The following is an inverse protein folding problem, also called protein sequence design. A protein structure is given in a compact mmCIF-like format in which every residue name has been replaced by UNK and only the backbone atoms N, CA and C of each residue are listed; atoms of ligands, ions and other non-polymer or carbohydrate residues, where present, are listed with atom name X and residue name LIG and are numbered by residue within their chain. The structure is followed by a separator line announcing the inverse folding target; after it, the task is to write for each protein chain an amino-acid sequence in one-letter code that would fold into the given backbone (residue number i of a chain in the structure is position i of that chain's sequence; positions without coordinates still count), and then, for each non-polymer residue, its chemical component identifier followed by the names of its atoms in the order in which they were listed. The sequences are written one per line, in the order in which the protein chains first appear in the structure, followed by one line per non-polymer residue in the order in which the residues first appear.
data_IF_279653021347
#
_entry.id   IF_279653021347
#
_cell.length_a   1.000
_cell.length_b   1.000
_cell.length_c   1.000
_cell.angle_alpha   90.00
_cell.angle_beta   90.00
_cell.angle_gamma   90.00
#
_symmetry.space_group_name_H-M   'P 1'
#
loop_
_entity.id
_entity.type
_entity.pdbx_description
1 polymer ?
#
# COMPACT_ATOMS: atom_id res chain seq x y z
N UNK A 1 46.50 -6.76 -5.31
CA UNK A 1 46.58 -4.93 -5.32
C UNK A 1 45.83 -4.07 -4.04
N UNK A 2 47.13 -3.14 -3.80
CA UNK A 2 46.92 -2.76 -2.67
C UNK A 2 45.46 -1.38 -3.13
N UNK A 3 44.80 -1.21 -1.62
CA UNK A 3 43.61 -0.57 -1.76
C UNK A 3 43.73 0.88 -2.62
N UNK A 4 44.47 1.71 -2.57
CA UNK A 4 44.79 2.64 -3.36
C UNK A 4 45.13 2.87 -4.41
N UNK A 5 45.37 1.70 -5.60
CA UNK A 5 45.15 1.29 -6.55
C UNK A 5 43.82 1.32 -7.27
N UNK A 6 43.14 0.83 -6.44
CA UNK A 6 41.61 1.01 -7.20
C UNK A 6 41.31 2.43 -7.31
N UNK A 7 41.56 3.83 -6.30
CA UNK A 7 41.03 4.88 -6.50
C UNK A 7 41.82 5.43 -7.45
N UNK A 8 43.15 5.54 -7.49
CA UNK A 8 44.08 6.02 -8.48
C UNK A 8 43.84 5.55 -9.93
N UNK A 9 43.53 4.79 -10.40
CA UNK A 9 42.99 4.01 -11.36
C UNK A 9 41.25 4.13 -12.00
N UNK A 10 40.69 4.74 -10.75
CA UNK A 10 39.07 4.58 -11.28
C UNK A 10 38.75 5.29 -12.49
N UNK A 11 37.78 5.35 -13.28
CA UNK A 11 37.48 5.86 -13.98
C UNK A 11 37.18 7.02 -14.55
N UNK A 12 37.87 8.23 -14.88
CA UNK A 12 37.11 9.54 -14.85
C UNK A 12 36.17 10.20 -15.05
N UNK A 13 34.91 11.00 -14.10
CA UNK A 13 33.76 11.31 -14.23
C UNK A 13 34.20 12.53 -15.67
N UNK A 14 33.31 12.25 -16.40
CA UNK A 14 33.20 13.36 -17.15
C UNK A 14 33.21 15.00 -16.71
N UNK A 15 33.72 16.28 -17.16
CA UNK A 15 33.59 17.39 -16.57
C UNK A 15 32.14 18.05 -16.54
N UNK A 16 30.79 17.61 -17.05
CA UNK A 16 29.60 18.24 -16.97
C UNK A 16 29.66 17.02 -16.10
N UNK A 17 29.51 16.21 -15.30
CA UNK A 17 28.72 15.40 -13.73
C UNK A 17 29.16 16.68 -12.79
N UNK A 18 31.01 17.15 -12.88
CA UNK A 18 31.14 18.27 -11.38
C UNK A 18 30.49 19.63 -12.00
N UNK A 19 30.13 20.07 -13.25
CA UNK A 19 29.22 21.21 -13.66
C UNK A 19 27.66 21.16 -13.18
N UNK A 20 27.51 19.63 -13.70
CA UNK A 20 25.86 19.42 -12.88
C UNK A 20 26.06 19.92 -11.45
N UNK A 21 26.88 18.84 -10.50
CA UNK A 21 26.96 19.02 -9.29
C UNK A 21 26.94 20.53 -8.39
N UNK A 22 27.70 20.99 -9.39
CA UNK A 22 27.47 22.88 -8.89
C UNK A 22 26.61 23.41 -8.65
N UNK A 23 26.02 23.13 -10.24
CA UNK A 23 24.67 23.79 -10.80
C UNK A 23 22.63 23.81 -9.48
N UNK A 24 23.46 22.59 -8.74
CA UNK A 24 22.15 21.97 -7.90
C UNK A 24 22.44 22.73 -6.44
N UNK A 25 23.87 23.69 -6.45
CA UNK A 25 24.04 24.55 -5.48
C UNK A 25 23.69 25.51 -5.84
N UNK A 26 22.98 26.16 -4.22
CA UNK A 26 22.66 27.91 -4.44
C UNK A 26 24.25 28.53 -4.06
N UNK A 27 23.84 30.15 -5.49
CA UNK A 27 24.86 30.62 -5.14
C UNK A 27 24.21 32.33 -4.79
N UNK A 28 24.88 33.41 -4.70
CA UNK A 28 24.73 34.44 -4.23
C UNK A 28 25.31 35.73 -5.35
N UNK A 29 24.24 36.54 -5.09
CA UNK A 29 24.72 37.99 -5.92
C UNK A 29 24.43 39.18 -5.05
N UNK A 30 25.52 39.51 -4.52
CA UNK A 30 25.22 40.57 -3.50
C UNK A 30 25.61 42.33 -3.93
N UNK A 31 24.51 42.62 -3.88
CA UNK A 31 24.27 44.35 -4.63
C UNK A 31 23.97 45.25 -3.83
N UNK A 32 24.77 46.46 -3.81
CA UNK A 32 24.40 48.04 -3.12
C UNK A 32 24.46 48.98 -4.20
N UNK A 33 24.08 50.38 -4.38
CA UNK A 33 24.39 51.36 -5.20
C UNK A 33 25.64 51.45 -5.99
N UNK A 34 26.51 51.35 -5.35
CA UNK A 34 28.15 51.19 -5.51
C UNK A 34 28.46 50.00 -6.47
N UNK A 35 28.69 48.52 -5.97
CA UNK A 35 29.39 47.58 -6.29
C UNK A 35 28.09 46.19 -6.37
N UNK A 36 28.05 45.74 -7.52
CA UNK A 36 27.89 44.07 -7.14
C UNK A 36 28.90 42.99 -7.49
N UNK A 37 28.33 42.15 -6.36
CA UNK A 37 29.23 41.00 -6.40
C UNK A 37 28.36 39.49 -6.91
N UNK A 38 28.86 39.29 -7.71
CA UNK A 38 28.52 37.99 -8.20
C UNK A 38 29.73 36.29 -8.11
N UNK A 39 28.72 36.35 -7.04
CA UNK A 39 29.13 34.70 -6.59
C UNK A 39 29.63 33.82 -6.96
N UNK A 40 28.75 33.65 -8.73
CA UNK A 40 29.56 32.28 -9.57
C UNK A 40 29.04 32.87 -10.63
N UNK A 41 29.94 32.59 -11.77
CA UNK A 41 29.10 32.80 -13.52
C UNK A 41 28.89 31.32 -14.13
N UNK A 42 28.38 30.38 -13.39
CA UNK A 42 28.09 29.12 -13.32
C UNK A 42 26.56 29.39 -13.44
N UNK A 43 26.06 28.65 -14.28
CA UNK A 43 24.14 28.38 -14.07
C UNK A 43 24.01 27.60 -13.14
N UNK A 44 23.60 28.16 -12.27
CA UNK A 44 22.85 27.80 -10.73
C UNK A 44 21.46 27.37 -11.14
N UNK A 45 20.58 26.31 -10.27
CA UNK A 45 19.45 26.44 -10.06
C UNK A 45 18.78 27.51 -9.53
N UNK A 46 19.38 27.59 -7.86
CA UNK A 46 18.93 29.12 -6.77
C UNK A 46 19.88 30.07 -7.10
N UNK A 47 19.86 31.08 -7.41
CA UNK A 47 20.14 32.43 -6.63
C UNK A 47 19.69 33.14 -6.03
N UNK A 48 20.35 33.65 -5.23
CA UNK A 48 19.85 34.57 -4.55
C UNK A 48 20.42 35.80 -4.64
N UNK A 49 19.51 36.73 -4.68
CA UNK A 49 20.10 38.20 -4.49
C UNK A 49 20.06 38.80 -2.90
N UNK A 50 21.16 39.31 -2.26
CA UNK A 50 21.09 40.15 -1.37
C UNK A 50 21.90 41.69 -1.09
N UNK A 51 21.02 42.14 -0.51
CA UNK A 51 22.09 43.51 -0.10
C UNK A 51 23.33 43.39 0.11
N UNK A 52 24.32 44.09 -0.25
CA UNK A 52 25.77 44.27 0.27
C UNK A 52 25.99 45.44 0.96
N UNK A 53 26.55 45.04 2.40
CA UNK A 53 26.26 46.22 3.66
C UNK A 53 28.39 45.76 3.70
N UNK A 54 28.55 46.64 4.45
CA UNK A 54 29.73 47.04 5.43
C UNK A 54 30.43 45.26 6.09
N UNK A 55 29.38 45.22 6.82
CA UNK A 55 29.54 44.15 7.59
C UNK A 55 29.10 42.49 6.97
N UNK A 56 28.71 42.69 5.69
CA UNK A 56 28.06 41.29 4.71
C UNK A 56 29.37 40.56 5.04
N UNK A 57 28.72 39.04 5.38
CA UNK A 57 29.78 38.21 5.21
C UNK A 57 29.84 37.54 4.40
N UNK A 58 31.13 37.45 3.71
CA UNK A 58 31.66 37.32 2.28
C UNK A 58 32.24 36.10 2.50
N UNK A 59 32.85 35.05 3.39
CA UNK A 59 33.51 34.58 3.62
C UNK A 59 32.92 33.61 4.64
N UNK A 60 32.51 32.49 3.84
CA UNK A 60 31.56 31.57 4.91
C UNK A 60 31.56 30.13 4.33
N UNK A 61 31.30 28.81 4.92
CA UNK A 61 31.18 27.56 3.96
C UNK A 61 29.33 27.58 4.39
N UNK A 62 28.99 27.05 3.17
CA UNK A 62 27.63 27.05 2.60
C UNK A 62 26.83 26.04 3.09
N UNK A 63 27.24 24.84 2.39
CA UNK A 63 26.80 23.35 2.82
C UNK A 63 27.58 22.36 1.44
N UNK A 64 27.00 21.03 1.69
CA UNK A 64 27.64 20.17 1.32
C UNK A 64 26.81 19.25 0.82
N UNK A 65 26.86 18.46 -0.77
CA UNK A 65 26.09 17.56 -0.95
C UNK A 65 26.48 15.75 -1.30
N UNK A 66 25.80 14.87 -1.04
CA UNK A 66 26.51 13.99 -2.07
C UNK A 66 25.70 13.65 -3.36
N UNK A 67 26.94 13.13 -4.27
CA UNK A 67 26.36 12.84 -5.99
C UNK A 67 27.13 11.90 -6.23
N UNK A 68 26.25 10.70 -7.14
CA UNK A 68 26.80 9.42 -7.61
C UNK A 68 26.93 9.37 -9.41
N UNK A 69 27.98 8.72 -9.59
CA UNK A 69 27.60 8.46 -10.91
C UNK A 69 27.96 6.95 -11.47
N UNK A 70 27.53 6.55 -12.06
CA UNK A 70 27.85 4.94 -12.97
C UNK A 70 28.37 5.25 -14.09
N UNK A 71 29.80 4.99 -14.20
CA UNK A 71 30.54 4.56 -15.37
C UNK A 71 31.13 3.04 -15.80
N UNK A 72 31.11 3.08 -17.16
CA UNK A 72 31.40 1.18 -17.20
C UNK A 72 31.86 1.28 -18.62
N UNK A 73 33.02 0.03 -18.69
CA UNK A 73 33.50 -0.10 -19.85
C UNK A 73 33.44 -1.69 -20.30
N UNK A 74 34.06 -2.14 -21.02
CA UNK A 74 33.92 -3.63 -21.21
C UNK A 74 35.03 -4.80 -20.10
N UNK A 75 35.29 -3.66 -19.55
CA UNK A 75 36.04 -4.70 -18.37
C UNK A 75 35.50 -4.55 -16.80
N UNK A 76 34.75 -3.26 -16.46
CA UNK A 76 34.25 -3.01 -15.20
C UNK A 76 33.42 -1.74 -15.26
N UNK A 77 32.39 -1.74 -14.07
CA UNK A 77 31.51 -1.09 -13.89
C UNK A 77 31.87 -0.52 -12.50
N UNK A 78 31.70 0.95 -12.72
CA UNK A 78 32.06 1.49 -11.44
C UNK A 78 30.80 2.54 -10.87
N UNK A 79 30.51 2.75 -9.39
CA UNK A 79 30.07 3.66 -8.93
C UNK A 79 30.33 4.25 -8.18
N UNK A 80 30.79 5.73 -8.41
CA UNK A 80 31.30 6.41 -7.92
C UNK A 80 30.34 7.72 -7.07
N UNK A 81 31.05 7.58 -6.08
CA UNK A 81 30.01 8.39 -4.81
C UNK A 81 31.14 9.82 -3.82
N UNK A 82 30.69 11.12 -4.78
CA UNK A 82 31.25 12.32 -4.59
C UNK A 82 30.72 13.46 -3.80
N UNK A 83 31.28 13.51 -2.45
CA UNK A 83 31.07 14.73 -1.71
C UNK A 83 31.71 16.10 -2.44
N UNK A 84 30.10 17.21 -2.43
CA UNK A 84 30.66 18.02 -3.08
C UNK A 84 30.37 19.00 -1.73
N UNK A 85 31.43 19.97 -1.84
CA UNK A 85 31.76 21.19 -0.68
C UNK A 85 31.19 22.51 -1.55
N UNK A 86 30.24 23.57 -1.11
CA UNK A 86 30.55 24.71 -1.48
C UNK A 86 31.34 25.65 -0.38
N UNK A 87 31.91 26.39 -0.86
CA UNK A 87 32.47 27.32 0.06
C UNK A 87 32.40 28.94 -0.57
N UNK A 88 32.94 30.09 0.39
CA UNK A 88 32.33 31.07 -0.27
C UNK A 88 33.82 31.60 0.35
N UNK A 89 34.88 32.43 -0.30
CA UNK A 89 35.80 33.20 -0.24
C UNK A 89 35.66 34.38 -0.84
N UNK A 90 36.17 35.59 -0.29
CA UNK A 90 35.58 37.31 -0.56
C UNK A 90 34.09 37.33 -1.10
N UNK A 91 33.35 36.49 -1.13
CA UNK A 91 32.50 36.51 -1.95
C UNK A 91 32.15 35.87 -3.52
N UNK A 92 33.43 34.92 -3.68
CA UNK A 92 33.49 34.55 -4.80
C UNK A 92 32.88 32.61 -4.21
N UNK A 93 32.20 31.87 -5.02
CA UNK A 93 31.50 30.83 -4.60
C UNK A 93 32.93 30.00 -5.15
N UNK A 94 33.74 28.74 -4.10
CA UNK A 94 34.47 27.67 -4.41
C UNK A 94 33.63 26.68 -4.38
N UNK A 95 34.24 25.62 -4.95
CA UNK A 95 33.82 23.77 -4.82
C UNK A 95 34.81 22.98 -4.05
N UNK A 96 34.97 21.90 -3.56
CA UNK A 96 35.75 21.51 -3.31
C UNK A 96 34.91 19.71 -3.37
N UNK A 97 35.89 19.03 -3.80
CA UNK A 97 34.94 17.50 -4.41
C UNK A 97 36.13 16.50 -3.62
N UNK A 98 35.41 15.74 -3.07
CA UNK A 98 35.98 14.26 -2.11
C UNK A 98 34.97 13.21 -2.56
N UNK A 99 35.94 12.37 -3.18
CA UNK A 99 35.39 10.97 -3.71
C UNK A 99 35.68 9.74 -2.36
N UNK A 100 34.00 9.58 -1.43
CA UNK A 100 33.37 9.42 -0.67
C UNK A 100 33.84 7.68 -0.50
N UNK A 101 33.49 7.42 -1.56
CA UNK A 101 32.78 5.62 -1.88
C UNK A 101 32.98 5.45 -3.47
N UNK A 102 33.87 4.55 -3.79
CA UNK A 102 34.16 3.61 -4.48
C UNK A 102 33.54 2.47 -4.70
N UNK A 103 32.89 1.77 -6.21
CA UNK A 103 32.14 0.02 -5.94
C UNK A 103 32.59 -0.18 -7.43
N UNK A 104 33.18 -1.09 -7.53
CA UNK A 104 33.56 -1.69 -8.80
C UNK A 104 33.10 -3.45 -8.77
N UNK A 105 32.57 -3.93 -9.97
CA UNK A 105 32.33 -4.80 -10.76
C UNK A 105 33.41 -5.07 -12.09
N UNK A 106 33.65 -6.23 -11.51
CA UNK A 106 34.37 -6.97 -12.49
C UNK A 106 35.12 -8.57 -12.25
N UNK A 107 35.16 -8.69 -13.20
CA UNK A 107 35.69 -10.63 -12.99
C UNK A 107 35.31 -10.85 -11.74
N UNK A 108 34.16 -11.48 -12.25
CA UNK A 108 32.87 -12.16 -11.16
C UNK A 108 32.82 -11.09 -9.78
N UNK A 109 33.72 -10.19 -9.28
CA UNK A 109 33.81 -9.77 -7.94
C UNK A 109 33.21 -8.25 -7.81
N UNK A 110 33.00 -7.74 -6.61
CA UNK A 110 32.60 -6.68 -6.21
C UNK A 110 32.92 -5.98 -5.28
N UNK A 111 33.73 -5.09 -5.53
CA UNK A 111 35.06 -4.25 -4.26
C UNK A 111 33.82 -2.99 -3.82
N UNK A 112 34.31 -2.71 -2.69
CA UNK A 112 33.85 -1.37 -1.94
C UNK A 112 34.60 -0.91 -1.56
N UNK A 113 35.04 0.41 -1.78
CA UNK A 113 36.16 1.48 -0.68
C UNK A 113 34.97 2.16 -0.40
N UNK A 114 35.72 2.96 0.98
CA UNK A 114 35.28 3.98 1.69
C UNK A 114 33.94 4.00 2.18
N UNK A 115 33.08 4.46 2.71
CA UNK A 115 32.20 4.85 3.29
C UNK A 115 31.44 5.80 3.03
N UNK A 116 30.08 5.96 2.38
CA UNK A 116 29.14 6.93 2.08
C UNK A 116 28.67 8.20 3.51
N UNK A 117 28.97 9.10 3.82
CA UNK A 117 28.45 9.83 5.04
C UNK A 117 27.66 10.48 4.66
N UNK A 118 26.15 10.33 4.82
CA UNK A 118 24.76 11.14 4.14
C UNK A 118 24.81 12.02 5.16
N UNK A 119 24.72 13.91 5.25
CA UNK A 119 24.26 14.32 5.96
C UNK A 119 22.98 14.18 6.40
N UNK A 120 23.03 14.01 7.57
CA UNK A 120 21.00 13.93 8.52
C UNK A 120 20.86 15.26 8.54
N UNK A 121 19.64 16.05 8.16
CA UNK A 121 18.78 17.05 8.54
C UNK A 121 17.38 16.45 9.68
N UNK A 122 17.41 16.80 10.16
CA UNK A 122 16.22 16.94 11.29
C UNK A 122 15.84 15.45 11.12
N UNK A 123 16.39 14.46 10.97
CA UNK A 123 16.25 12.78 11.53
C UNK A 123 16.53 12.50 9.99
N UNK A 124 15.91 12.96 8.98
CA UNK A 124 15.79 12.41 7.38
C UNK A 124 17.40 12.52 6.57
N UNK A 125 17.64 11.54 6.28
CA UNK A 125 19.13 10.83 5.38
C UNK A 125 18.63 11.91 4.14
N UNK A 126 19.59 13.68 3.80
CA UNK A 126 19.74 13.63 2.69
C UNK A 126 20.11 12.10 1.60
N UNK A 127 19.36 12.40 0.29
CA UNK A 127 19.15 10.90 -0.39
C UNK A 127 20.53 11.44 -1.74
N UNK A 128 21.01 10.52 -1.90
CA UNK A 128 22.03 10.86 -3.09
C UNK A 128 21.65 11.12 -4.45
N UNK A 129 22.14 12.32 -4.97
CA UNK A 129 21.75 12.64 -6.44
C UNK A 129 22.24 11.48 -7.10
N UNK A 130 21.85 11.03 -8.15
CA UNK A 130 22.34 10.05 -9.22
C UNK A 130 22.36 10.93 -10.16
N UNK A 131 24.21 11.21 -11.05
CA UNK A 131 23.80 12.01 -12.46
C UNK A 131 23.26 10.89 -13.75
N UNK A 132 22.50 11.89 -13.99
CA UNK A 132 21.42 11.07 -15.62
C UNK A 132 21.83 10.82 -16.63
N UNK A 133 22.86 9.56 -16.70
CA UNK A 133 24.19 9.79 -18.03
C UNK A 133 23.54 9.01 -18.92
N UNK A 134 22.46 8.52 -18.98
CA UNK A 134 21.87 7.01 -19.64
C UNK A 134 22.92 5.75 -19.00
N UNK A 135 23.54 5.60 -17.97
CA UNK A 135 24.36 4.55 -17.43
C UNK A 135 23.50 3.01 -17.98
N UNK A 136 22.15 2.83 -17.75
CA UNK A 136 21.71 1.36 -17.84
C UNK A 136 22.01 1.52 -19.36
N UNK A 137 21.53 1.90 -20.28
CA UNK A 137 21.85 1.56 -21.89
C UNK A 137 23.35 1.38 -22.15
N UNK A 138 24.18 2.46 -21.24
CA UNK A 138 25.78 2.18 -21.69
C UNK A 138 26.18 0.55 -21.05
N UNK A 139 25.84 0.27 -20.17
CA UNK A 139 25.74 -1.23 -19.39
C UNK A 139 24.99 -2.04 -20.23
N UNK A 140 24.21 -2.10 -21.10
CA UNK A 140 23.58 -2.81 -21.94
C UNK A 140 24.31 -2.67 -23.26
N UNK A 141 24.65 -2.10 -23.47
CA UNK A 141 26.11 -2.06 -24.78
C UNK A 141 27.37 -2.19 -24.69
N UNK A 142 27.86 -2.31 -23.51
CA UNK A 142 29.48 -2.42 -23.06
C UNK A 142 30.08 -3.30 -22.16
N UNK A 143 28.98 -3.12 -21.19
CA UNK A 143 29.40 -4.12 -19.64
C UNK A 143 29.41 -5.76 -20.09
N UNK A 144 29.56 -6.41 -18.87
CA UNK A 144 29.33 -7.84 -18.69
C UNK A 144 27.43 -7.75 -18.43
N UNK A 145 26.83 -6.70 -17.90
CA UNK A 145 25.41 -6.34 -17.72
C UNK A 145 24.89 -6.42 -19.54
N UNK A 146 25.70 -6.77 -20.47
CA UNK A 146 24.76 -6.26 -22.01
C UNK A 146 24.15 -7.55 -22.23
N UNK A 147 23.38 -8.33 -21.40
CA UNK A 147 22.87 -9.86 -22.02
C UNK A 147 21.44 -9.59 -21.33
N UNK A 148 21.48 -8.42 -20.32
CA UNK A 148 20.08 -8.27 -19.65
C UNK A 148 19.16 -7.20 -19.67
N UNK A 149 17.83 -7.02 -20.06
CA UNK A 149 17.20 -5.96 -19.78
C UNK A 149 17.06 -5.68 -18.50
N UNK A 150 17.80 -4.05 -18.59
CA UNK A 150 18.01 -3.18 -17.24
C UNK A 150 17.31 -2.55 -17.11
N UNK A 151 15.88 -2.18 -17.46
CA UNK A 151 15.20 -0.95 -17.80
C UNK A 151 14.88 -0.67 -16.52
N UNK A 152 14.30 -1.70 -15.23
CA UNK A 152 13.74 -1.69 -13.69
C UNK A 152 14.98 -2.26 -13.13
N UNK A 153 16.06 -2.00 -13.64
CA UNK A 153 17.65 -1.70 -12.39
C UNK A 153 17.37 -0.28 -11.83
N UNK A 154 17.57 -0.42 -10.12
CA UNK A 154 18.29 0.60 -9.63
C UNK A 154 19.74 0.36 -9.29
N UNK A 155 20.22 1.19 -8.67
CA UNK A 155 22.00 1.23 -8.32
C UNK A 155 22.14 0.63 -7.27
N UNK A 156 20.60 0.97 -6.07
CA UNK A 156 21.30 -0.33 -4.80
C UNK A 156 21.18 -1.76 -5.33
N UNK A 157 20.26 -2.04 -6.60
CA UNK A 157 20.33 -3.54 -7.22
C UNK A 157 21.36 -3.71 -7.75
N UNK A 158 22.64 -3.12 -8.13
CA UNK A 158 23.24 -3.32 -8.81
C UNK A 158 24.17 -4.69 -8.30
N UNK A 159 24.45 -4.05 -7.12
CA UNK A 159 25.67 -5.74 -6.95
C UNK A 159 24.85 -7.21 -6.90
N UNK A 160 23.29 -6.86 -6.33
CA UNK A 160 22.73 -8.38 -6.04
C UNK A 160 22.72 -8.40 -8.00
N UNK A 161 21.91 -7.48 -8.83
CA UNK A 161 22.24 -7.66 -10.27
C UNK A 161 23.40 -8.48 -11.01
N UNK A 162 24.49 -7.69 -10.41
CA UNK A 162 25.78 -8.40 -11.03
C UNK A 162 26.26 -9.55 -10.34
N UNK A 163 26.07 -9.69 -9.39
CA UNK A 163 26.17 -11.14 -8.83
C UNK A 163 25.64 -12.50 -9.64
N UNK A 164 24.07 -12.45 -9.53
CA UNK A 164 23.18 -13.00 -9.90
C UNK A 164 23.08 -12.76 -11.71
N UNK A 165 23.71 -12.00 -12.48
CA UNK A 165 23.68 -11.76 -13.47
C UNK A 165 23.51 -13.13 -14.95
N UNK A 166 23.84 -14.46 -14.51
CA UNK A 166 23.99 -15.18 -15.27
C UNK A 166 22.11 -15.84 -15.03
N UNK A 167 21.63 -16.17 -14.07
CA UNK A 167 20.50 -16.54 -13.20
C UNK A 167 19.36 -15.38 -13.71
N UNK A 168 19.20 -13.97 -14.11
CA UNK A 168 18.74 -13.27 -14.14
C UNK A 168 18.64 -13.42 -15.76
N UNK A 169 19.59 -13.44 -16.79
CA UNK A 169 20.03 -13.76 -17.83
C UNK A 169 19.08 -15.10 -18.31
N UNK A 170 19.44 -16.11 -17.36
CA UNK A 170 18.13 -17.40 -17.78
C UNK A 170 17.05 -17.07 -18.08
N UNK A 171 16.57 -16.39 -16.88
CA UNK A 171 15.32 -16.04 -16.42
C UNK A 171 14.64 -15.19 -18.02
N UNK A 172 15.29 -14.00 -18.13
CA UNK A 172 14.28 -13.76 -19.12
C UNK A 172 14.63 -14.16 -20.45
N UNK A 173 15.69 -15.49 -20.39
CA UNK A 173 15.12 -16.05 -22.10
C UNK A 173 14.30 -16.90 -21.81
N UNK A 174 13.53 -17.26 -20.86
CA UNK A 174 12.73 -18.12 -20.89
C UNK A 174 11.15 -16.91 -20.53
N UNK A 175 11.29 -15.69 -20.70
CA UNK A 175 10.45 -14.59 -20.88
C UNK A 175 9.23 -15.24 -19.46
N UNK A 176 10.39 -15.56 -18.03
CA UNK A 176 9.61 -15.16 -16.83
C UNK A 176 10.25 -14.00 -16.04
N UNK A 177 9.78 -13.03 -16.53
CA UNK A 177 10.23 -11.55 -16.30
C UNK A 177 9.85 -11.11 -15.00
N UNK A 178 8.94 -11.41 -14.12
CA UNK A 178 8.74 -11.18 -12.78
C UNK A 178 9.57 -11.98 -11.90
N UNK A 179 9.90 -13.40 -12.19
CA UNK A 179 11.14 -13.92 -11.19
C UNK A 179 12.44 -13.43 -11.59
N UNK A 180 12.84 -12.77 -13.32
CA UNK A 180 13.85 -12.04 -13.44
C UNK A 180 14.16 -10.74 -12.35
N UNK A 181 13.08 -10.06 -12.79
CA UNK A 181 12.71 -8.72 -11.66
C UNK A 181 12.69 -9.31 -10.08
N UNK A 182 11.87 -9.91 -9.66
CA UNK A 182 12.49 -10.54 -7.83
C UNK A 182 13.75 -10.65 -7.24
N UNK A 183 14.67 -11.26 -8.46
CA UNK A 183 16.01 -11.63 -8.39
C UNK A 183 16.99 -10.34 -8.38
N UNK A 184 16.62 -9.47 -9.48
CA UNK A 184 17.28 -8.14 -9.46
C UNK A 184 17.00 -7.39 -8.25
N UNK A 185 15.92 -7.42 -7.99
CA UNK A 185 15.77 -6.37 -6.41
C UNK A 185 15.81 -7.24 -4.92
N UNK A 186 16.19 -8.02 -5.47
CA UNK A 186 17.04 -9.01 -3.93
C UNK A 186 15.81 -9.42 -3.00
N UNK A 187 14.38 -9.54 -3.87
CA UNK A 187 13.20 -10.41 -3.18
C UNK A 187 13.56 -11.71 -3.01
N UNK A 188 14.43 -12.89 -3.20
CA UNK A 188 14.14 -13.87 -3.26
C UNK A 188 15.52 -14.33 -2.25
N UNK A 189 14.95 -15.25 -1.99
CA UNK A 189 15.94 -16.00 -1.34
C UNK A 189 16.79 -17.08 -2.16
N UNK A 190 17.93 -16.35 -2.91
CA UNK A 190 18.95 -17.05 -3.55
C UNK A 190 19.33 -18.23 -2.67
N UNK A 191 19.48 -18.99 -2.08
CA UNK A 191 19.44 -20.24 -1.32
C UNK A 191 18.87 -21.31 -1.62
N UNK A 192 17.70 -20.68 -1.74
CA UNK A 192 16.50 -21.64 -2.59
C UNK A 192 16.44 -21.61 -3.90
N UNK A 193 16.47 -20.14 -4.55
CA UNK A 193 16.75 -19.79 -6.10
C UNK A 193 18.03 -19.80 -6.98
N UNK A 194 18.35 -21.53 -7.08
CA UNK A 194 19.69 -22.20 -7.12
C UNK A 194 19.51 -22.23 -8.98
N UNK A 195 20.88 -22.32 -9.67
CA UNK A 195 20.78 -22.19 -10.86
C UNK A 195 19.92 -23.95 -11.22
N UNK A 196 20.52 -24.91 -10.67
CA UNK A 196 19.33 -25.98 -10.62
C UNK A 196 18.08 -26.34 -10.16
N UNK A 197 17.52 -24.97 -9.42
CA UNK A 197 16.44 -25.24 -9.09
C UNK A 197 15.59 -24.65 -10.57
N UNK A 198 16.14 -23.68 -11.02
CA UNK A 198 16.06 -22.94 -12.61
C UNK A 198 15.73 -24.05 -13.40
N UNK A 199 16.54 -24.63 -13.42
CA UNK A 199 16.83 -25.91 -14.56
C UNK A 199 16.09 -26.54 -14.63
N UNK A 200 15.16 -26.98 -13.13
CA UNK A 200 14.50 -28.26 -13.32
C UNK A 200 13.23 -27.63 -13.25
N UNK A 201 12.70 -26.29 -12.84
CA UNK A 201 11.57 -26.02 -13.24
C UNK A 201 11.57 -25.19 -14.38
N UNK A 202 12.17 -25.00 -15.14
CA UNK A 202 12.49 -24.03 -16.52
C UNK A 202 10.81 -24.32 -17.92
N UNK A 203 10.22 -25.78 -17.80
CA UNK A 203 9.16 -26.00 -18.20
C UNK A 203 7.70 -25.01 -17.87
N UNK A 204 8.21 -25.04 -15.92
CA UNK A 204 7.13 -24.56 -15.41
C UNK A 204 7.04 -23.03 -15.32
N UNK A 205 8.29 -22.54 -15.63
CA UNK A 205 8.34 -21.04 -15.25
C UNK A 205 8.35 -20.50 -17.03
N UNK A 206 8.76 -20.81 -17.83
CA UNK A 206 8.35 -20.35 -18.95
C UNK A 206 7.28 -19.99 -19.39
N UNK A 207 7.10 -18.61 -20.07
CA UNK A 207 6.44 -17.50 -20.25
C UNK A 207 5.31 -17.28 -19.23
N UNK A 208 6.07 -17.48 -18.09
CA UNK A 208 5.10 -17.15 -16.97
C UNK A 208 5.41 -15.92 -16.13
N UNK A 209 4.72 -15.36 -15.21
CA UNK A 209 5.02 -14.29 -13.65
C UNK A 209 5.16 -15.61 -12.89
N UNK A 210 5.24 -16.33 -12.84
CA UNK A 210 5.60 -17.68 -11.99
C UNK A 210 6.58 -16.86 -11.04
N UNK A 211 6.69 -17.22 -10.17
CA UNK A 211 8.22 -16.58 -8.92
C UNK A 211 8.54 -17.48 -7.86
N UNK A 212 9.18 -17.28 -6.92
CA UNK A 212 9.64 -18.78 -6.13
C UNK A 212 8.73 -19.13 -5.16
N UNK A 213 7.71 -17.98 -4.96
CA UNK A 213 6.75 -18.87 -4.26
C UNK A 213 5.57 -19.64 -4.80
N UNK A 214 5.66 -19.84 -6.18
CA UNK A 214 4.77 -20.93 -7.31
C UNK A 214 5.64 -22.26 -7.74
N UNK A 215 7.19 -21.83 -7.30
CA UNK A 215 8.41 -23.00 -7.53
C UNK A 215 7.80 -23.94 -6.24
N UNK A 216 7.95 -23.02 -4.79
CA UNK A 216 7.70 -23.67 -4.05
C UNK A 216 6.42 -24.52 -3.88
N UNK A 217 5.39 -23.34 -4.17
CA UNK A 217 4.23 -24.72 -4.66
C UNK A 217 4.21 -26.09 -5.16
N UNK A 218 4.94 -25.84 -6.11
CA UNK A 218 5.44 -27.02 -7.13
C UNK A 218 6.14 -27.72 -6.31
N UNK A 219 6.80 -27.84 -5.58
CA UNK A 219 7.83 -28.26 -4.51
C UNK A 219 7.08 -29.12 -3.75
N UNK A 220 6.23 -28.66 -2.99
CA UNK A 220 4.66 -28.88 -2.14
C UNK A 220 4.28 -30.04 -2.95
N UNK A 221 3.49 -29.84 -4.27
CA UNK A 221 2.66 -30.83 -4.79
C UNK A 221 3.66 -32.44 -4.71
N UNK A 222 4.59 -31.98 -5.35
CA UNK A 222 5.85 -32.87 -5.81
C UNK A 222 6.12 -33.76 -4.66
N UNK A 223 6.60 -33.01 -2.99
CA UNK A 223 6.47 -33.61 -2.15
C UNK A 223 5.98 -34.42 -1.86
N UNK A 224 4.38 -34.30 -1.98
CA UNK A 224 3.33 -34.78 -1.39
C UNK A 224 3.06 -36.04 -2.63
N UNK A 225 3.27 -36.28 -3.80
CA UNK A 225 3.10 -37.18 -4.63
C UNK A 225 1.57 -36.53 -5.27
N UNK A 226 1.20 -35.44 -5.48
CA UNK A 226 -0.15 -34.45 -5.40
C UNK A 226 0.52 -34.37 -7.16
N UNK A 227 -0.40 -34.57 -8.32
CA UNK A 227 -0.23 -33.44 -9.30
C UNK A 227 -0.92 -32.00 -9.19
N UNK A 228 0.18 -31.33 -9.77
CA UNK A 228 -0.21 -29.87 -9.96
C UNK A 228 -1.34 -29.29 -11.17
N UNK A 229 -2.47 -29.22 -11.04
CA UNK A 229 -3.18 -28.71 -12.28
C UNK A 229 -3.12 -27.07 -12.62
N UNK A 230 -2.26 -27.65 -13.89
CA UNK A 230 -2.02 -25.98 -14.46
C UNK A 230 -2.92 -24.89 -14.46
N UNK A 231 -2.27 -23.48 -13.83
CA UNK A 231 -3.02 -22.22 -13.34
C UNK A 231 -3.70 -22.42 -11.90
N UNK A 232 -3.48 -23.58 -10.88
CA UNK A 232 -3.76 -23.48 -9.59
C UNK A 232 -3.06 -22.83 -8.75
N UNK A 233 -2.02 -22.08 -9.52
CA UNK A 233 -0.88 -21.66 -8.75
C UNK A 233 -1.16 -20.30 -8.60
N UNK A 234 -2.45 -19.46 -9.03
CA UNK A 234 -3.42 -18.37 -9.27
C UNK A 234 -4.16 -18.45 -7.93
N UNK A 235 -4.60 -19.34 -7.41
CA UNK A 235 -5.52 -19.29 -6.44
C UNK A 235 -5.43 -20.01 -5.00
N UNK A 236 -4.29 -20.57 -4.80
CA UNK A 236 -3.90 -21.39 -4.02
C UNK A 236 -2.31 -21.13 -3.71
N UNK A 237 -2.11 -20.82 -2.51
CA UNK A 237 -0.88 -21.17 -1.58
C UNK A 237 -0.03 -22.02 -1.30
N UNK A 238 1.33 -22.68 -0.47
CA UNK A 238 1.93 -23.16 -0.45
C UNK A 238 1.10 -23.90 1.56
N UNK A 239 0.64 -22.60 1.93
CA UNK A 239 0.34 -23.29 3.39
C UNK A 239 -1.03 -24.17 3.16
N UNK A 240 -1.77 -23.32 1.95
CA UNK A 240 -3.20 -24.06 1.73
C UNK A 240 -3.39 -25.68 1.45
N UNK A 241 -2.45 -25.76 0.90
CA UNK A 241 -2.51 -27.70 0.88
C UNK A 241 -2.60 -28.42 1.74
N UNK A 242 -2.54 -28.42 2.70
CA UNK A 242 -2.60 -29.34 3.78
C UNK A 242 -3.99 -28.86 4.26
N UNK A 243 -4.75 -28.10 4.04
CA UNK A 243 -6.51 -27.93 4.21
C UNK A 243 -6.98 -28.37 3.32
N UNK A 244 -6.61 -28.73 1.69
CA UNK A 244 -7.50 -29.33 1.13
C UNK A 244 -8.95 -31.18 1.26
N UNK A 245 -9.93 -30.81 0.85
CA UNK A 245 -10.73 -31.84 1.40
C UNK A 245 -10.41 -32.77 0.47
N UNK A 246 -9.88 -33.94 1.70
CA UNK A 246 -9.36 -35.15 1.43
C UNK A 246 -10.42 -36.17 1.00
N UNK A 247 -11.58 -35.75 0.98
CA UNK A 247 -12.52 -36.54 0.43
C UNK A 247 -13.47 -36.23 -0.82
N UNK A 248 -12.22 -34.84 -1.61
CA UNK A 248 -12.88 -34.71 -3.07
C UNK A 248 -11.70 -35.48 -3.49
N UNK A 249 -10.71 -35.71 -3.31
CA UNK A 249 -9.81 -35.73 -4.20
C UNK A 249 -8.87 -34.67 -4.70
N UNK A 250 -7.69 -34.49 -4.58
CA UNK A 250 -6.86 -33.22 -4.69
C UNK A 250 -6.92 -32.58 -5.99
N UNK A 251 -6.28 -33.94 -6.78
CA UNK A 251 -7.10 -32.98 -8.38
C UNK A 251 -7.98 -32.87 -9.03
N UNK A 252 -9.37 -33.42 -8.41
CA UNK A 252 -10.65 -32.85 -8.65
C UNK A 252 -10.59 -31.76 -8.26
N UNK A 253 -10.41 -31.42 -7.01
CA UNK A 253 -10.56 -30.14 -6.10
C UNK A 253 -10.03 -28.96 -6.91
N UNK A 254 -8.46 -29.34 -7.22
CA UNK A 254 -7.71 -28.23 -8.30
C UNK A 254 -8.73 -27.81 -9.58
N UNK A 255 -9.16 -29.01 -10.40
CA UNK A 255 -9.54 -28.44 -11.89
C UNK A 255 -11.01 -27.98 -11.32
N UNK A 256 -11.64 -28.29 -10.38
CA UNK A 256 -12.98 -27.21 -9.61
C UNK A 256 -12.55 -25.73 -9.46
N UNK A 257 -11.43 -25.60 -8.82
CA UNK A 257 -11.16 -24.08 -8.01
C UNK A 257 -10.57 -23.40 -8.98
N UNK A 258 -9.47 -23.90 -9.88
CA UNK A 258 -9.47 -23.37 -11.33
C UNK A 258 -10.18 -22.89 -12.43
N UNK A 259 -11.66 -23.88 -12.44
CA UNK A 259 -12.96 -23.12 -13.48
C UNK A 259 -13.85 -22.32 -12.45
N UNK A 260 -13.53 -22.62 -10.87
CA UNK A 260 -14.17 -21.29 -10.31
C UNK A 260 -13.65 -19.59 -10.59
N UNK A 261 -12.07 -20.10 -10.44
CA UNK A 261 -11.36 -18.41 -10.87
C UNK A 261 -11.46 -18.21 -9.45
N UNK A 262 -11.45 -18.61 -8.46
CA UNK A 262 -11.60 -17.94 -6.61
C UNK A 262 -10.38 -18.05 -6.22
N UNK A 263 -10.07 -17.36 -4.60
CA UNK A 263 -8.76 -18.06 -4.21
C UNK A 263 -9.67 -19.30 -3.20
N UNK A 264 -8.70 -20.15 -2.68
CA UNK A 264 -8.40 -21.07 -2.07
C UNK A 264 -9.34 -20.58 -0.91
N UNK A 265 -8.72 -19.49 -0.16
CA UNK A 265 -9.84 -18.70 0.78
C UNK A 265 -11.40 -18.38 0.53
N UNK A 266 -11.67 -17.78 -0.44
CA UNK A 266 -12.88 -17.41 -0.73
C UNK A 266 -13.76 -18.57 -0.92
N UNK A 267 -13.30 -20.33 -0.94
CA UNK A 267 -13.95 -21.49 -1.12
C UNK A 267 -14.13 -21.73 0.45
N UNK A 268 -12.85 -21.10 1.34
CA UNK A 268 -12.87 -21.62 2.92
C UNK A 268 -14.29 -20.60 3.51
N UNK A 269 -13.97 -19.77 2.97
CA UNK A 269 -14.97 -18.65 3.40
C UNK A 269 -16.58 -19.12 3.36
N UNK A 270 -16.93 -19.67 2.20
CA UNK A 270 -18.23 -20.23 2.00
C UNK A 270 -18.53 -21.51 2.80
N UNK A 271 -17.15 -22.11 2.99
CA UNK A 271 -17.74 -23.56 3.92
C UNK A 271 -17.86 -23.26 5.33
N UNK A 272 -17.35 -21.93 5.56
CA UNK A 272 -17.32 -21.51 7.41
C UNK A 272 -19.16 -20.87 6.95
N UNK A 273 -19.75 -20.31 6.12
CA UNK A 273 -20.89 -20.08 5.81
C UNK A 273 -21.97 -21.04 6.12
N UNK A 274 -21.45 -22.09 5.23
CA UNK A 274 -22.16 -23.21 5.71
C UNK A 274 -22.08 -23.66 7.11
N UNK A 275 -21.22 -24.04 8.37
CA UNK A 275 -21.09 -24.08 9.06
C UNK A 275 -21.84 -23.21 10.14
N UNK A 276 -22.03 -21.83 9.44
CA UNK A 276 -22.77 -20.95 10.56
C UNK A 276 -24.13 -20.75 10.35
N UNK A 277 -24.35 -21.35 9.62
CA UNK A 277 -26.14 -21.79 8.78
C UNK A 277 -26.18 -23.20 9.50
N UNK A 278 -25.57 -23.57 9.93
CA UNK A 278 -26.02 -25.02 10.30
C UNK A 278 -26.00 -26.16 9.33
N UNK A 279 -25.65 -26.05 8.10
CA UNK A 279 -25.71 -26.84 6.56
C UNK A 279 -24.82 -27.92 6.78
N UNK A 280 -25.18 -29.10 7.10
CA UNK A 280 -24.01 -30.34 6.86
C UNK A 280 -23.63 -30.50 5.10
N UNK A 281 -22.10 -30.39 5.17
CA UNK A 281 -21.54 -30.28 4.21
C UNK A 281 -21.23 -31.56 3.55
N UNK A 282 -21.52 -31.87 2.59
CA UNK A 282 -21.86 -33.15 1.27
C UNK A 282 -21.51 -33.02 0.49
N UNK A 283 -21.62 -34.13 -0.76
CA UNK A 283 -21.41 -34.03 -1.96
C UNK A 283 -21.79 -33.60 -3.07
N UNK A 284 -23.32 -32.77 -2.29
CA UNK A 284 -24.20 -31.59 -2.96
C UNK A 284 -23.98 -30.14 -3.11
N UNK A 285 -22.71 -29.46 -1.94
CA UNK A 285 -22.65 -28.30 -1.64
C UNK A 285 -21.36 -28.18 -1.55
N UNK A 286 -20.67 -29.07 -1.14
CA UNK A 286 -19.08 -29.15 -1.03
C UNK A 286 -18.12 -28.34 -2.38
N UNK A 287 -18.89 -28.75 -3.33
CA UNK A 287 -18.35 -28.08 -4.61
C UNK A 287 -19.63 -27.50 -5.40
N UNK A 288 -19.95 -26.14 -5.38
CA UNK A 288 -21.41 -25.95 -5.70
C UNK A 288 -20.50 -25.84 -7.65
N UNK A 289 -21.70 -26.22 -8.17
CA UNK A 289 -21.73 -25.55 -9.58
C UNK A 289 -20.89 -23.83 -9.71
N UNK A 290 -21.44 -22.99 -8.96
CA UNK A 290 -20.53 -21.25 -9.38
C UNK A 290 -20.92 -21.05 -7.94
N UNK A 291 -19.52 -21.38 -7.56
CA UNK A 291 -18.91 -20.65 -5.92
C UNK A 291 -19.56 -19.34 -5.64
N UNK A 292 -19.64 -18.47 -6.68
CA UNK A 292 -19.89 -16.87 -6.21
C UNK A 292 -21.44 -16.50 -5.93
N UNK A 293 -21.88 -17.54 -6.54
CA UNK A 293 -23.11 -17.43 -6.22
C UNK A 293 -23.49 -18.28 -4.98
N UNK A 294 -23.31 -19.27 -5.04
CA UNK A 294 -23.43 -20.00 -3.61
C UNK A 294 -22.94 -19.60 -2.44
N UNK A 295 -22.07 -18.53 -2.46
CA UNK A 295 -21.28 -17.86 -1.73
C UNK A 295 -22.47 -16.16 -1.21
N UNK A 296 -22.58 -16.26 -2.29
CA UNK A 296 -24.04 -14.72 -2.23
C UNK A 296 -25.22 -14.92 -1.18
N UNK A 297 -25.67 -15.94 -2.38
CA UNK A 297 -26.59 -17.19 -1.20
C UNK A 297 -26.63 -16.92 -0.01
N UNK A 298 -25.64 -18.02 0.58
CA UNK A 298 -25.16 -17.84 2.01
C UNK A 298 -24.95 -16.44 2.43
N UNK A 299 -24.60 -15.64 2.30
CA UNK A 299 -24.17 -14.04 2.91
C UNK A 299 -25.65 -14.08 3.65
N UNK A 300 -27.17 -14.00 2.28
CA UNK A 300 -27.88 -13.25 2.21
C UNK A 300 -29.21 -13.80 3.14
N UNK A 301 -28.37 -15.16 3.20
CA UNK A 301 -29.20 -16.45 4.24
C UNK A 301 -28.88 -15.65 5.79
N UNK A 302 -27.35 -15.75 5.92
CA UNK A 302 -26.80 -15.16 7.10
C UNK A 302 -27.67 -13.90 7.79
N UNK A 303 -27.48 -12.99 6.68
CA UNK A 303 -28.01 -11.64 6.89
C UNK A 303 -29.38 -11.59 7.13
N UNK A 304 -30.13 -12.32 6.53
CA UNK A 304 -31.55 -12.50 6.78
C UNK A 304 -32.03 -13.24 8.46
N UNK A 305 -31.02 -14.13 8.58
CA UNK A 305 -31.32 -14.65 10.18
C UNK A 305 -30.70 -13.63 11.77
N UNK A 306 -29.85 -13.08 10.57
CA UNK A 306 -29.37 -11.59 11.63
C UNK A 306 -30.96 -10.39 11.89
N UNK A 307 -31.12 -10.12 10.36
CA UNK A 307 -31.98 -9.84 10.90
C UNK A 307 -33.56 -10.01 11.40
N UNK A 308 -33.77 -11.32 11.49
CA UNK A 308 -35.00 -11.96 12.17
C UNK A 308 -34.81 -12.11 13.65
N UNK A 309 -32.90 -12.37 13.87
CA UNK A 309 -32.57 -12.44 15.30
C UNK A 309 -32.62 -10.55 16.14
N UNK A 310 -32.83 -9.86 15.30
CA UNK A 310 -32.90 -8.22 16.05
C UNK A 310 -33.78 -7.96 15.44
N UNK A 311 -35.22 -8.50 14.98
CA UNK A 311 -36.16 -8.28 15.25
C UNK A 311 -36.88 -8.82 16.51
N UNK A 312 -36.85 -9.96 16.62
CA UNK A 312 -36.73 -10.85 18.01
C UNK A 312 -36.59 -9.84 19.09
N UNK A 313 -35.44 -9.50 19.32
CA UNK A 313 -34.63 -8.67 20.34
C UNK A 313 -35.71 -7.37 20.25
N UNK A 314 -35.99 -6.78 19.37
CA UNK A 314 -36.70 -5.17 19.44
C UNK A 314 -37.94 -5.74 19.43
N UNK A 315 -38.79 -6.82 19.30
CA UNK A 315 -40.01 -7.05 20.08
C UNK A 315 -40.01 -7.40 21.18
N UNK A 316 -39.14 -8.06 21.91
CA UNK A 316 -38.43 -8.36 23.27
C UNK A 316 -38.56 -6.82 23.80
N UNK A 317 -37.50 -6.13 23.32
CA UNK A 317 -37.26 -4.42 24.14
C UNK A 317 -38.47 -4.05 23.89
N UNK A 318 -39.40 -4.18 22.77
CA UNK A 318 -40.67 -2.99 22.58
C UNK A 318 -41.75 -3.11 23.71
N UNK A 319 -41.58 -4.35 24.60
CA UNK A 319 -42.23 -4.36 25.61
C UNK A 319 -42.38 -3.37 26.97
N UNK A 320 -40.94 -3.62 27.01
CA UNK A 320 -40.32 -2.18 28.09
C UNK A 320 -40.42 -0.98 27.81
N UNK A 321 -40.51 -0.92 26.29
CA UNK A 321 -40.32 0.84 25.77
C UNK A 321 -42.00 1.11 25.52
N UNK A 322 -42.65 0.61 26.09
CA UNK A 322 -43.84 1.18 25.20
C UNK A 322 -44.26 2.14 26.19
N UNK A 323 -44.02 2.71 27.09
CA UNK A 323 -44.17 3.54 27.51
C UNK A 323 -43.60 5.35 26.94
N UNK A 324 -42.56 5.16 26.16
CA UNK A 324 -41.99 6.00 25.10
C UNK A 324 -42.88 6.28 24.00
N UNK A 325 -43.82 5.57 23.79
CA UNK A 325 -44.70 5.82 22.29
C UNK A 325 -46.37 6.90 23.20
N UNK A 326 -46.16 7.65 22.61
CA UNK A 326 -46.98 8.87 23.07
C UNK A 326 -47.38 10.13 22.04
N UNK A 327 -48.03 10.42 22.03
CA UNK A 327 -48.54 11.76 21.59
C UNK A 327 -48.85 13.10 22.13
N UNK A 328 -48.01 13.66 21.57
CA UNK A 328 -47.71 15.56 22.55
C UNK A 328 -47.81 16.33 21.73
N UNK A 329 -48.64 17.44 21.50
CA UNK A 329 -48.31 18.70 21.05
C UNK A 329 -48.35 18.65 19.32
N UNK A 330 -49.31 17.80 19.14
CA UNK A 330 -49.42 17.42 17.63
C UNK A 330 -48.16 16.35 17.13
N UNK A 331 -47.53 16.13 18.01
CA UNK A 331 -46.36 14.99 17.22
C UNK A 331 -46.61 13.31 17.79
N UNK A 332 -46.78 12.37 17.26
CA UNK A 332 -46.36 11.08 17.78
C UNK A 332 -44.98 10.03 17.76
N UNK A 333 -44.73 10.16 19.07
CA UNK A 333 -43.23 9.14 19.52
C UNK A 333 -43.37 7.66 18.95
N UNK A 334 -42.79 7.12 17.94
CA UNK A 334 -43.55 5.45 18.10
C UNK A 334 -41.73 5.16 17.66
N UNK A 335 -42.00 3.61 18.17
CA UNK A 335 -41.11 2.33 18.27
C UNK A 335 -41.03 1.93 16.88
N UNK A 336 -39.76 1.08 16.48
CA UNK A 336 -39.32 0.78 15.40
C UNK A 336 -39.81 -0.57 15.56
N UNK A 337 -40.61 -1.47 14.85
CA UNK A 337 -41.25 -2.85 15.50
C UNK A 337 -40.49 -3.54 14.86
N UNK A 338 -39.58 -3.39 13.53
CA UNK A 338 -38.28 -4.16 12.84
C UNK A 338 -36.95 -3.64 12.90
N UNK A 339 -36.24 -4.33 12.66
CA UNK A 339 -35.09 -3.77 12.15
C UNK A 339 -34.92 -3.21 10.63
N UNK A 340 -35.78 -3.68 9.81
CA UNK A 340 -36.11 -2.89 8.69
C UNK A 340 -36.70 -1.52 8.90
N UNK A 341 -37.45 -1.10 9.61
CA UNK A 341 -38.41 -0.02 9.49
C UNK A 341 -36.94 1.05 10.29
N UNK A 342 -36.24 0.84 10.71
CA UNK A 342 -35.13 1.92 10.87
C UNK A 342 -34.13 2.00 9.69
N UNK A 343 -33.93 0.59 8.88
CA UNK A 343 -33.25 0.94 7.92
C UNK A 343 -34.28 1.52 6.67
N UNK A 344 -35.41 1.45 6.67
CA UNK A 344 -36.33 2.30 5.61
C UNK A 344 -36.17 3.81 5.85
N UNK A 345 -36.55 4.08 7.50
CA UNK A 345 -36.33 5.81 7.91
C UNK A 345 -35.04 6.07 7.74
N UNK A 346 -34.46 5.41 7.72
CA UNK A 346 -32.28 6.11 7.60
C UNK A 346 -32.49 6.53 5.67
N UNK A 347 -33.09 5.43 5.30
CA UNK A 347 -33.83 5.29 3.59
C UNK A 347 -34.37 6.90 3.61
N UNK A 348 -35.21 6.88 3.92
CA UNK A 348 -36.29 8.10 3.50
C UNK A 348 -35.78 9.53 4.03
N UNK A 349 -35.08 9.88 5.37
CA UNK A 349 -34.89 10.60 5.78
C UNK A 349 -33.45 11.22 5.47
N UNK A 350 -32.70 9.96 4.46
CA UNK A 350 -31.48 10.32 3.84
C UNK A 350 -30.08 10.49 5.16
N UNK A 351 -30.03 9.60 6.00
CA UNK A 351 -29.38 9.94 6.96
C UNK A 351 -28.95 8.28 7.80
N UNK A 352 -27.79 7.73 8.54
CA UNK A 352 -26.94 6.44 8.91
C UNK A 352 -27.90 6.23 10.16
N UNK A 353 -29.42 6.00 10.41
CA UNK A 353 -30.13 5.47 11.75
C UNK A 353 -29.55 3.67 11.48
N UNK A 354 -29.43 3.47 10.14
CA UNK A 354 -29.24 1.43 9.81
C UNK A 354 -28.31 1.27 11.29
N UNK A 355 -27.02 2.03 10.89
CA UNK A 355 -25.96 2.19 12.36
C UNK A 355 -26.29 1.54 13.32
N UNK A 356 -27.43 2.19 14.01
CA UNK A 356 -28.00 1.70 15.26
C UNK A 356 -29.00 0.51 15.57
N UNK A 357 -29.30 0.34 14.52
CA UNK A 357 -29.80 -1.13 14.93
C UNK A 357 -29.66 -2.55 15.53
N UNK A 358 -27.97 -2.46 15.28
CA UNK A 358 -27.76 -3.13 16.58
C UNK A 358 -27.66 -2.83 18.24
N UNK A 359 -27.81 -1.36 18.43
CA UNK A 359 -27.64 -1.06 19.75
C UNK A 359 -28.67 -1.32 20.23
N UNK A 360 -30.09 -0.40 19.12
CA UNK A 360 -31.55 -0.68 19.68
C UNK A 360 -31.87 -2.17 19.89
N UNK A 361 -31.14 -2.95 19.21
CA UNK A 361 -31.70 -4.19 19.28
C UNK A 361 -31.39 -4.84 21.18
N UNK A 362 -29.77 -4.08 21.06
CA UNK A 362 -29.39 -4.58 22.70
C UNK A 362 -30.03 -4.00 23.45
N UNK A 363 -30.03 -2.68 23.64
CA UNK A 363 -30.64 -1.61 25.06
C UNK A 363 -30.02 -0.60 25.33
N UNK A 364 -28.44 -0.65 24.38
CA UNK A 364 -27.37 -0.07 24.17
C UNK A 364 -27.83 2.04 23.83
N UNK A 365 -28.75 1.66 23.25
CA UNK A 365 -29.32 2.71 23.08
C UNK A 365 -30.52 3.14 22.15
N UNK A 366 -31.49 3.67 22.76
CA UNK A 366 -32.81 3.97 21.58
C UNK A 366 -33.42 4.56 21.43
N UNK A 367 -33.62 3.79 19.37
CA UNK A 367 -33.79 4.67 18.36
C UNK A 367 -36.09 5.10 18.43
N UNK A 368 -36.18 6.56 18.68
CA UNK A 368 -37.56 6.23 18.67
C UNK A 368 -38.19 7.41 17.20
N UNK A 369 -38.99 7.54 16.39
CA UNK A 369 -39.59 7.66 15.15
C UNK A 369 -40.05 8.39 15.56
N UNK A 370 -39.66 10.09 15.08
CA UNK A 370 -41.01 11.21 15.35
C UNK A 370 -41.88 11.63 14.14
N UNK A 371 -43.05 11.50 14.52
CA UNK A 371 -44.09 11.81 13.15
C UNK A 371 -45.08 12.97 13.48
N UNK A 372 -45.59 14.05 12.63
CA UNK A 372 -46.24 14.74 12.72
C UNK A 372 -47.85 14.09 12.78
N UNK A 373 -48.76 13.82 13.89
CA UNK A 373 -49.88 13.43 14.11
C UNK A 373 -50.82 13.67 12.66
N UNK A 374 -50.94 15.02 11.86
CA UNK A 374 -51.56 15.15 10.55
C UNK A 374 -50.99 13.93 9.40
N UNK A 375 -49.85 13.12 9.68
CA UNK A 375 -49.06 13.02 8.53
C UNK A 375 -48.44 11.02 9.14
N UNK A 376 -48.97 10.47 10.30
CA UNK A 376 -48.12 9.36 11.00
C UNK A 376 -47.37 8.53 10.28
N UNK A 377 -47.73 8.19 8.88
CA UNK A 377 -46.96 7.15 8.17
C UNK A 377 -46.00 8.01 7.07
N UNK A 378 -45.11 9.02 7.62
CA UNK A 378 -44.69 9.70 6.82
C UNK A 378 -43.54 10.21 7.73
N UNK A 379 -42.11 9.71 7.43
CA UNK A 379 -41.45 10.02 7.78
C UNK A 379 -40.61 11.80 7.87
N UNK A 380 -40.56 11.65 9.37
CA UNK A 380 -39.87 13.45 9.93
C UNK A 380 -38.65 13.37 10.45
N UNK A 381 -39.16 13.22 11.43
CA UNK A 381 -37.20 13.37 12.40
C UNK A 381 -37.59 11.87 13.28
N UNK A 382 -36.30 11.46 13.73
CA UNK A 382 -35.28 10.81 14.35
C UNK A 382 -35.00 10.77 15.66
N UNK A 383 -35.27 10.47 16.70
CA UNK A 383 -34.52 10.49 18.46
C UNK A 383 -33.59 9.14 18.46
N UNK A 384 -32.53 9.58 19.20
CA UNK A 384 -31.84 8.95 19.67
C UNK A 384 -31.95 9.13 21.03
N UNK A 385 -32.08 8.67 21.93
CA UNK A 385 -32.68 8.32 23.60
C UNK A 385 -31.59 7.56 24.29
N UNK A 386 -30.66 7.96 25.14
CA UNK A 386 -29.74 7.24 25.65
C UNK A 386 -29.56 8.16 26.82
N UNK A 387 -28.97 6.88 28.39
CA UNK A 387 -28.63 7.55 29.56
C UNK A 387 -30.04 8.53 30.13
N UNK A 388 -30.39 7.93 29.61
CA UNK A 388 -32.10 9.25 30.41
C UNK A 388 -32.03 10.42 29.88
N UNK A 389 -31.29 10.98 28.53
CA UNK A 389 -31.42 12.34 28.05
C UNK A 389 -31.63 11.71 26.70
N UNK A 390 -31.90 12.47 25.65
CA UNK A 390 -31.92 13.03 24.45
C UNK A 390 -30.36 13.47 23.93
N UNK A 391 -30.10 12.46 23.45
CA UNK A 391 -28.44 12.29 22.91
C UNK A 391 -28.54 13.02 21.81
N UNK A 392 -29.31 12.75 20.36
CA UNK A 392 -29.64 13.33 19.25
C UNK A 392 -31.04 12.89 18.93
N UNK A 393 -31.61 14.52 17.73
CA UNK A 393 -32.48 14.64 17.18
C UNK A 393 -32.31 14.89 15.90
N UNK A 394 -32.47 14.03 14.76
CA UNK A 394 -32.41 14.27 13.27
C UNK A 394 -33.68 14.22 12.21
N UNK A 395 -33.52 15.35 11.26
CA UNK A 395 -34.51 15.18 10.51
C UNK A 395 -33.54 15.02 9.42
N UNK A 396 -34.23 15.14 8.06
CA UNK A 396 -33.26 14.84 6.63
C UNK A 396 -32.21 15.57 6.23
N UNK A 397 -31.49 14.23 5.98
CA UNK A 397 -29.54 15.06 5.85
C UNK A 397 -28.61 15.21 6.82
N UNK A 398 -29.52 14.68 7.92
CA UNK A 398 -28.56 15.64 9.15
C UNK A 398 -28.98 16.95 9.19
N UNK A 399 -29.26 17.99 8.31
CA UNK A 399 -29.37 19.14 7.81
C UNK A 399 -30.43 20.06 8.33
N UNK A 400 -31.58 19.08 8.54
CA UNK A 400 -33.08 19.83 8.65
C UNK A 400 -33.25 20.75 9.91
N UNK A 401 -33.29 21.63 10.00
CA UNK A 401 -33.31 22.75 11.48
C UNK A 401 -34.60 22.28 12.22
N UNK A 402 -34.49 21.40 13.14
CA UNK A 402 -35.29 21.25 14.31
C UNK A 402 -36.07 22.36 14.62
N UNK A 403 -37.76 22.18 14.23
CA UNK A 403 -38.58 23.67 14.29
C UNK A 403 -39.11 24.08 16.30
N UNK A 404 -39.36 24.79 16.41
CA UNK A 404 -38.51 25.13 17.83
C UNK A 404 -40.01 24.52 18.70
N UNK A 405 -41.32 24.47 18.16
CA UNK A 405 -42.65 23.71 18.38
C UNK A 405 -42.08 21.90 18.64
N UNK A 406 -41.36 21.17 17.67
CA UNK A 406 -41.22 19.94 17.91
C UNK A 406 -40.25 19.83 19.09
N UNK A 407 -39.25 20.79 19.61
CA UNK A 407 -38.11 20.51 20.69
C UNK A 407 -39.11 20.76 21.85
N UNK A 408 -39.85 21.52 22.16
CA UNK A 408 -40.89 22.07 22.87
C UNK A 408 -41.69 20.81 23.53
N UNK A 409 -41.95 19.42 22.31
CA UNK A 409 -42.63 18.95 22.62
C UNK A 409 -41.99 17.78 22.87
N UNK A 410 -40.41 17.61 22.29
CA UNK A 410 -39.33 16.28 22.87
C UNK A 410 -39.44 16.77 24.44
N UNK A 411 -38.76 17.92 24.98
CA UNK A 411 -38.83 18.63 26.42
C UNK A 411 -40.11 17.80 26.92
N UNK A 412 -41.27 18.23 26.58
CA UNK A 412 -42.25 17.63 27.44
C UNK A 412 -42.28 16.37 27.64
N UNK A 413 -42.01 15.37 26.54
CA UNK A 413 -42.28 13.86 26.10
C UNK A 413 -41.12 13.44 27.49
N UNK A 414 -39.83 14.28 27.02
CA UNK A 414 -38.83 13.34 28.16
C UNK A 414 -39.22 13.99 29.70
N UNK A 415 -39.99 14.35 29.67
CA UNK A 415 -40.73 14.64 31.40
C UNK A 415 -41.61 13.78 31.74
N UNK A 416 -42.53 13.60 30.82
CA UNK A 416 -43.69 12.38 31.12
C UNK A 416 -42.99 10.76 30.83
N UNK A 417 -41.80 10.75 30.53
CA UNK A 417 -41.70 9.30 29.91
C UNK A 417 -40.17 9.33 31.33
N UNK A 418 -40.33 9.76 32.18
CA UNK A 418 -39.52 9.81 33.76
C UNK A 418 -40.20 9.76 34.96
N UNK A 419 -41.51 10.57 34.05
CA UNK A 419 -42.56 10.38 35.31
C UNK A 419 -43.21 8.98 35.53
#
# INVERSE_FOLDING_TARGET
MNTTDYVENKLQPPRAFFEWCYSSFRTYVWKNKNETIVSSTRKHDWIIEKKLRKNSRLTFYDSSSCFQIILSTSKRIEVQTYKVISEYENGVQCFREQLECIEIFSNNQHIKIGKICLPVYYGYNMGIALYPNEWKKRLERVSELKYLNLERLNVDNLATTYKYRTLIEFAQKINAHKLAYDVMSGAVDMRILTKNCLRKYKTFLKNTDNSLKEIQLKQTFESLNIPMVKGIEKYVLKSDISDFPNEIGAVKFQNWLVKQGKSFKYYQDYLNMLTLLKIEINKRNQLPPDLEVAHDCAVDRINQLNYEKRDKEINERLKQLRKYERDIDGYTFVLPKRANDIKKEGKALNHCVASYISRHAKGETTIIFVREKKNPQKSYFTLEYNYNRVVQLQGKKNRQKVPDELKQAVDKWVKVIKD
#
